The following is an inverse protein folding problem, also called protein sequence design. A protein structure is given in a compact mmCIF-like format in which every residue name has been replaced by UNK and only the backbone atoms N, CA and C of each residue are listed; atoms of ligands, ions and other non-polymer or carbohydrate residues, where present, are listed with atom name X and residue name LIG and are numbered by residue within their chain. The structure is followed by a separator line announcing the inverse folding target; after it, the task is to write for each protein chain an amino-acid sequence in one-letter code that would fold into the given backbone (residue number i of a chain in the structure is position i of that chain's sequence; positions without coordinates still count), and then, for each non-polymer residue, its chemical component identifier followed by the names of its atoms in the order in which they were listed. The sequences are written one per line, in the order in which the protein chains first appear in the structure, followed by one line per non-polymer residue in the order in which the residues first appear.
data_IF_684225321992
#
_entry.id   IF_684225321992
#
_cell.length_a   1.000
_cell.length_b   1.000
_cell.length_c   1.000
_cell.angle_alpha   90.00
_cell.angle_beta   90.00
_cell.angle_gamma   90.00
#
_symmetry.space_group_name_H-M   'P 1'
#
loop_
_entity.id
_entity.type
_entity.pdbx_description
1 polymer ?
#
# COMPACT_ATOMS: atom_id res chain seq x y z
N UNK A 1 -0.40 -27.06 33.82
CA UNK A 1 0.32 -26.26 33.88
C UNK A 1 0.10 -24.94 33.15
N UNK A 2 -0.36 -23.96 33.93
CA UNK A 2 -0.18 -22.52 33.09
C UNK A 2 1.17 -22.05 33.15
N UNK A 3 1.86 -21.38 32.04
CA UNK A 3 2.33 -20.14 31.75
C UNK A 3 2.20 -19.30 32.11
N UNK A 4 1.88 -18.62 33.05
CA UNK A 4 1.89 -16.98 33.08
C UNK A 4 3.03 -17.01 32.00
N UNK A 5 2.44 -15.84 30.95
CA UNK A 5 3.63 -15.04 30.24
C UNK A 5 3.43 -13.83 29.51
N UNK A 6 3.34 -13.04 30.85
CA UNK A 6 3.46 -11.39 30.42
C UNK A 6 4.84 -11.11 29.47
N UNK A 7 4.45 -10.29 29.16
CA UNK A 7 6.05 -9.52 28.31
C UNK A 7 5.75 -9.51 26.56
N UNK A 8 6.32 -8.15 26.18
CA UNK A 8 6.87 -8.15 24.81
C UNK A 8 5.49 -8.05 23.93
N UNK A 9 4.97 -7.60 23.18
CA UNK A 9 4.43 -7.31 21.92
C UNK A 9 4.97 -7.62 20.46
N UNK A 10 5.59 -9.17 20.39
CA UNK A 10 6.70 -9.54 19.47
C UNK A 10 5.70 -8.77 17.62
N UNK A 11 6.23 -9.22 16.88
CA UNK A 11 6.09 -8.32 15.47
C UNK A 11 4.90 -8.99 15.27
N UNK A 12 3.95 -8.41 15.22
CA UNK A 12 2.33 -7.95 14.76
C UNK A 12 2.49 -8.77 13.42
N UNK A 13 1.63 -10.00 13.25
CA UNK A 13 1.94 -10.82 11.95
C UNK A 13 1.01 -10.33 11.23
N UNK A 14 1.82 -10.39 10.04
CA UNK A 14 0.87 -9.30 8.67
C UNK A 14 -1.03 -9.81 8.67
N UNK A 15 -1.84 -8.40 8.08
CA UNK A 15 -2.77 -9.13 8.17
C UNK A 15 -3.80 -9.46 6.92
N UNK A 16 -3.00 -10.87 6.65
CA UNK A 16 -4.21 -11.47 5.54
C UNK A 16 -5.24 -11.49 5.38
N UNK A 17 -6.21 -11.41 6.28
CA UNK A 17 -7.51 -11.21 5.77
C UNK A 17 -8.21 -9.91 5.74
N UNK A 18 -7.20 -9.00 6.00
CA UNK A 18 -7.84 -7.45 5.16
C UNK A 18 -7.08 -8.01 3.59
N UNK A 19 -5.76 -8.13 3.40
CA UNK A 19 -5.28 -8.27 1.84
C UNK A 19 -5.95 -8.96 1.41
N UNK A 20 -6.35 -10.01 1.77
CA UNK A 20 -7.58 -11.16 0.61
C UNK A 20 -8.78 -10.45 0.58
N UNK A 21 -9.60 -9.71 1.80
CA UNK A 21 -11.04 -8.75 1.79
C UNK A 21 -10.65 -7.92 0.54
N UNK A 22 -9.48 -7.66 0.40
CA UNK A 22 -9.42 -6.30 -0.68
C UNK A 22 -8.55 -7.01 -2.02
N UNK A 23 -7.67 -8.10 -1.91
CA UNK A 23 -8.11 -8.68 -3.22
C UNK A 23 -8.92 -9.04 -4.15
N UNK A 24 -9.44 -10.31 -3.17
CA UNK A 24 -10.53 -11.11 -3.53
C UNK A 24 -12.15 -10.63 -3.80
N UNK A 25 -12.40 -9.47 -2.66
CA UNK A 25 -13.63 -8.88 -2.78
C UNK A 25 -13.81 -7.35 -3.43
N UNK A 26 -12.79 -6.49 -3.39
CA UNK A 26 -12.73 -5.12 -3.68
C UNK A 26 -12.52 -5.23 -4.87
N UNK A 27 -11.50 -5.59 -4.90
CA UNK A 27 -10.10 -5.71 -6.86
C UNK A 27 -10.69 -6.78 -7.62
N UNK A 28 -11.98 -7.64 -6.88
CA UNK A 28 -12.17 -8.76 -7.79
C UNK A 28 -11.27 -9.77 -8.41
N UNK A 29 -9.90 -10.12 -8.15
CA UNK A 29 -8.50 -10.82 -8.65
C UNK A 29 -9.30 -12.06 -8.71
N UNK A 30 -9.12 -12.60 -9.40
CA UNK A 30 -8.75 -14.08 -9.28
C UNK A 30 -7.85 -15.05 -8.37
N UNK A 31 -7.76 -15.87 -7.82
CA UNK A 31 -6.95 -16.08 -6.45
C UNK A 31 -5.50 -16.52 -7.52
N UNK A 32 -5.44 -16.72 -8.27
CA UNK A 32 -4.14 -17.13 -8.93
C UNK A 32 -3.57 -15.70 -9.65
N UNK A 33 -4.08 -14.44 -10.01
CA UNK A 33 -3.60 -13.58 -9.86
C UNK A 33 -3.10 -12.57 -8.47
N UNK A 34 -3.94 -12.91 -7.28
CA UNK A 34 -3.45 -12.64 -6.50
C UNK A 34 -2.24 -13.18 -5.71
N UNK A 35 -1.59 -14.28 -5.85
CA UNK A 35 -0.94 -14.99 -5.45
C UNK A 35 0.71 -14.59 -6.32
N UNK A 36 0.26 -14.39 -7.29
CA UNK A 36 1.19 -13.39 -8.27
C UNK A 36 1.63 -12.03 -8.09
N UNK A 37 1.00 -11.93 -7.81
CA UNK A 37 1.13 -10.27 -7.62
C UNK A 37 2.59 -10.04 -6.66
N UNK A 38 3.14 -9.09 -7.13
CA UNK A 38 4.52 -8.79 -5.77
C UNK A 38 3.44 -7.41 -5.22
N UNK A 39 3.76 -7.90 -3.70
CA UNK A 39 3.29 -6.75 -2.94
C UNK A 39 3.31 -4.98 -3.33
N UNK A 40 4.29 -4.64 -4.07
CA UNK A 40 4.24 -3.12 -4.68
C UNK A 40 3.18 -2.86 -5.76
N UNK A 41 3.14 -3.96 -6.51
CA UNK A 41 2.01 -4.16 -7.57
C UNK A 41 0.40 -4.01 -6.62
N UNK A 42 0.56 -5.09 -6.24
CA UNK A 42 -0.42 -4.64 -4.54
C UNK A 42 -1.30 -3.79 -4.22
N UNK A 43 -0.60 -2.79 -3.59
CA UNK A 43 -0.36 -1.51 -3.08
C UNK A 43 -0.36 -0.52 -3.67
N UNK A 44 -0.02 -1.05 -5.44
CA UNK A 44 -0.73 0.45 -6.53
C UNK A 44 -1.67 0.16 -6.75
N UNK A 45 -2.42 -1.32 -7.02
CA UNK A 45 -3.66 -1.28 -6.88
C UNK A 45 -4.78 -1.11 -5.87
N UNK A 46 -4.56 -0.76 -4.66
CA UNK A 46 -5.25 -0.88 -3.78
C UNK A 46 -5.01 0.80 -3.54
N UNK A 47 -4.50 1.43 -4.06
CA UNK A 47 -4.56 2.91 -4.01
C UNK A 47 -3.64 3.38 -2.34
N UNK A 48 -2.60 2.52 -2.36
CA UNK A 48 -1.59 2.89 -1.39
C UNK A 48 -1.10 3.32 -1.55
N UNK A 49 -0.13 3.77 -2.72
CA UNK A 49 0.52 4.95 -2.95
C UNK A 49 -0.10 6.31 -2.97
N UNK A 50 -0.05 7.07 -1.88
CA UNK A 50 -0.67 8.56 -1.74
C UNK A 50 -0.41 8.69 -3.68
N UNK A 51 -1.44 9.73 -3.83
CA UNK A 51 -1.88 9.93 -5.63
C UNK A 51 -0.39 11.24 -5.14
N UNK A 52 0.80 11.64 -6.09
CA UNK A 52 1.65 12.50 -5.88
C UNK A 52 0.44 13.82 -6.04
N UNK A 53 0.55 14.48 -5.40
CA UNK A 53 -0.95 15.58 -5.31
C UNK A 53 -0.86 16.36 -6.07
N UNK A 54 -1.68 16.31 -6.77
CA UNK A 54 -2.02 16.99 -8.71
C UNK A 54 -0.88 18.45 -8.79
N UNK A 55 0.30 18.59 -9.19
CA UNK A 55 1.09 19.66 -9.14
C UNK A 55 0.34 20.74 -9.00
N UNK A 56 0.91 21.56 -7.83
CA UNK A 56 0.35 22.95 -7.46
C UNK A 56 0.63 23.75 -8.09
N UNK A 57 0.32 25.22 -8.65
CA UNK A 57 0.27 25.91 -9.61
C UNK A 57 2.15 26.29 -9.31
N UNK A 58 2.00 26.33 -7.65
CA UNK A 58 3.31 27.05 -7.14
C UNK A 58 4.73 26.23 -7.40
N UNK A 59 4.17 24.94 -7.93
CA UNK A 59 5.33 23.65 -7.98
C UNK A 59 5.44 23.70 -9.76
N UNK A 60 4.55 24.02 -10.33
CA UNK A 60 4.53 24.35 -11.68
C UNK A 60 5.92 25.76 -11.99
N UNK A 61 4.96 26.68 -11.28
CA UNK A 61 5.64 28.00 -11.70
C UNK A 61 7.52 28.05 -11.03
N UNK A 62 7.24 26.81 -10.03
CA UNK A 62 8.74 26.72 -9.92
C UNK A 62 9.53 26.08 -10.86
N UNK A 63 8.97 24.97 -11.58
CA UNK A 63 8.84 24.46 -13.00
C UNK A 63 9.89 25.34 -13.94
N UNK A 64 9.24 26.07 -14.11
CA UNK A 64 9.16 27.24 -15.38
C UNK A 64 10.10 28.03 -15.27
N UNK A 65 10.53 28.47 -13.80
CA UNK A 65 11.36 29.39 -13.48
C UNK A 65 12.98 28.88 -13.16
N UNK A 66 12.99 27.07 -13.10
CA UNK A 66 14.04 26.43 -13.53
C UNK A 66 14.73 26.07 -13.99
N UNK A 67 13.22 25.40 -15.27
CA UNK A 67 13.94 25.50 -16.36
C UNK A 67 13.24 25.98 -17.68
N UNK A 68 13.89 27.77 -17.58
CA UNK A 68 13.41 28.73 -18.34
C UNK A 68 13.52 27.97 -20.13
N UNK A 69 13.83 27.07 -20.61
CA UNK A 69 14.16 26.69 -22.03
C UNK A 69 13.64 25.53 -22.60
#
# INVERSE_FOLDING_TARGET
MRAAGGGGEGPKPFPWGTAMTLGFHRLRLLPEVFWRLSLPEFVAMSGGFDRPGGISRAEVERMMSRFPD
#
